data_IF_580125993082
#
_entry.id   IF_580125993082
#
_cell.length_a   1.000
_cell.length_b   1.000
_cell.length_c   1.000
_cell.angle_alpha   90.00
_cell.angle_beta   90.00
_cell.angle_gamma   90.00
#
_symmetry.space_group_name_H-M   'P 1'
#
loop_
_entity.id
_entity.type
_entity.pdbx_description
1 polymer ?
#
# COMPACT_ATOMS: atom_id res chain seq x y z
N UNK A 1 43.45 -95.90 4.10
CA UNK A 1 42.99 -95.15 1.93
C UNK A 1 42.27 -94.08 2.12
N UNK A 2 42.54 -93.64 0.64
CA UNK A 2 42.20 -92.62 0.36
C UNK A 2 40.40 -92.42 -0.56
N UNK A 3 39.89 -91.52 -0.19
CA UNK A 3 39.75 -89.93 -0.08
C UNK A 3 38.90 -88.99 0.70
N UNK A 4 39.13 -87.73 -0.09
CA UNK A 4 38.03 -86.86 0.22
C UNK A 4 36.87 -86.47 -1.05
N UNK A 5 35.62 -85.10 -0.67
CA UNK A 5 35.48 -84.39 -0.26
C UNK A 5 34.40 -83.76 -0.21
N UNK A 6 33.83 -82.92 0.57
CA UNK A 6 32.38 -81.94 1.09
C UNK A 6 31.22 -82.39 0.74
N UNK A 7 29.89 -81.91 1.37
CA UNK A 7 29.37 -80.86 2.32
C UNK A 7 28.48 -80.05 1.35
N UNK A 8 27.65 -79.06 1.64
CA UNK A 8 26.73 -79.13 2.80
C UNK A 8 25.42 -78.18 2.52
N UNK A 9 24.16 -77.85 3.27
CA UNK A 9 24.18 -78.08 4.60
C UNK A 9 23.44 -76.90 4.90
N UNK A 10 22.55 -76.40 5.59
CA UNK A 10 22.06 -77.06 6.49
C UNK A 10 20.70 -76.31 7.51
N UNK A 11 19.47 -77.54 7.53
CA UNK A 11 18.24 -76.65 8.39
C UNK A 11 17.82 -74.95 9.29
N UNK A 12 16.97 -75.06 9.80
CA UNK A 12 15.96 -75.56 10.71
C UNK A 12 14.49 -75.01 10.75
N UNK A 13 13.27 -75.79 11.52
CA UNK A 13 12.13 -75.56 11.67
C UNK A 13 11.37 -75.31 12.92
N UNK A 14 10.01 -74.69 12.78
CA UNK A 14 9.06 -75.17 14.41
C UNK A 14 8.92 -74.24 15.20
N UNK A 15 7.49 -73.53 15.64
CA UNK A 15 5.89 -74.09 15.44
C UNK A 15 5.47 -74.33 16.57
N UNK A 16 4.47 -73.49 16.44
CA UNK A 16 2.95 -74.03 17.47
C UNK A 16 3.16 -72.89 18.63
N UNK A 17 1.71 -73.10 19.80
CA UNK A 17 0.47 -72.50 19.34
C UNK A 17 -0.38 -72.64 20.49
N UNK A 18 -1.41 -71.04 20.90
CA UNK A 18 -2.03 -71.24 22.43
C UNK A 18 -1.18 -71.37 23.68
N UNK A 19 -1.34 -70.87 24.83
CA UNK A 19 -2.98 -69.74 24.97
C UNK A 19 -2.98 -68.55 25.88
N UNK A 20 -4.10 -67.51 25.61
CA UNK A 20 -4.14 -66.72 26.45
C UNK A 20 -3.71 -66.56 28.16
N UNK A 21 -3.01 -65.36 28.27
CA UNK A 21 -3.51 -64.89 30.07
C UNK A 21 -3.46 -63.28 29.60
N UNK A 22 -3.58 -62.74 30.96
CA UNK A 22 -3.92 -61.13 31.24
C UNK A 22 -2.41 -60.65 31.43
N UNK A 23 -3.14 -59.38 31.17
CA UNK A 23 -2.25 -58.12 31.04
C UNK A 23 -0.73 -57.64 31.28
N UNK A 24 -0.48 -56.95 30.77
CA UNK A 24 0.76 -55.67 31.36
C UNK A 24 0.22 -54.59 30.43
N UNK A 25 -0.14 -53.55 30.67
CA UNK A 25 -0.27 -52.08 29.81
C UNK A 25 1.36 -51.40 30.11
N UNK A 26 2.49 -52.00 29.44
CA UNK A 26 3.38 -51.01 29.34
C UNK A 26 3.03 -49.54 28.28
N UNK A 27 2.52 -48.95 28.75
CA UNK A 27 2.08 -47.91 27.63
C UNK A 27 3.33 -46.64 27.17
N UNK A 28 4.27 -47.39 25.87
CA UNK A 28 4.99 -46.13 25.26
C UNK A 28 4.25 -45.24 25.28
N UNK A 29 3.72 -44.08 26.43
CA UNK A 29 3.83 -42.39 26.45
C UNK A 29 5.36 -42.39 25.88
N UNK A 30 5.55 -41.92 24.46
CA UNK A 30 6.54 -41.54 23.78
C UNK A 30 5.92 -39.86 24.67
N UNK A 31 7.23 -39.37 25.20
CA UNK A 31 7.94 -38.53 25.72
C UNK A 31 7.86 -37.54 24.64
N UNK A 32 6.81 -37.30 24.05
CA UNK A 32 7.16 -36.42 22.85
C UNK A 32 7.46 -35.08 23.77
N UNK A 33 8.68 -34.78 23.66
CA UNK A 33 9.47 -33.31 23.28
C UNK A 33 8.46 -32.55 22.34
N UNK A 34 7.86 -31.78 22.53
CA UNK A 34 6.83 -30.40 22.13
C UNK A 34 7.56 -29.99 20.88
N UNK A 35 7.69 -30.68 19.29
CA UNK A 35 8.47 -30.26 18.52
C UNK A 35 8.60 -28.98 18.12
N UNK A 36 8.88 -27.69 18.74
CA UNK A 36 9.04 -26.39 18.87
C UNK A 36 9.36 -25.76 17.48
N UNK A 37 8.67 -25.16 16.52
CA UNK A 37 8.94 -24.77 15.35
C UNK A 37 10.75 -24.25 15.48
N UNK A 38 11.90 -24.18 14.47
CA UNK A 38 12.96 -23.24 14.50
C UNK A 38 12.40 -21.89 14.19
N UNK A 39 13.11 -20.92 15.59
CA UNK A 39 12.60 -19.99 15.84
C UNK A 39 12.56 -18.82 14.53
N UNK A 40 13.59 -18.79 13.00
CA UNK A 40 13.59 -18.81 12.34
C UNK A 40 12.56 -18.43 11.51
N UNK A 41 12.38 -19.69 11.37
CA UNK A 41 10.95 -20.03 10.51
C UNK A 41 9.60 -19.93 11.26
N UNK A 42 9.36 -19.47 12.52
CA UNK A 42 8.43 -19.68 13.51
C UNK A 42 8.33 -17.81 13.23
N UNK A 43 9.50 -16.96 13.24
CA UNK A 43 9.45 -15.63 12.81
C UNK A 43 8.94 -15.18 11.57
N UNK A 44 9.05 -15.95 10.40
CA UNK A 44 8.20 -15.85 8.73
C UNK A 44 6.95 -16.48 9.25
N UNK A 45 6.42 -17.72 9.71
CA UNK A 45 5.33 -17.80 9.99
C UNK A 45 4.61 -17.01 10.68
N UNK A 46 4.88 -16.55 11.51
CA UNK A 46 4.09 -15.17 12.48
C UNK A 46 3.92 -14.03 11.24
N UNK A 47 4.61 -13.71 10.17
CA UNK A 47 4.94 -12.24 9.61
C UNK A 47 3.92 -12.51 8.46
N UNK A 48 4.16 -14.13 7.55
CA UNK A 48 2.68 -14.29 6.69
C UNK A 48 1.30 -14.37 7.47
N UNK A 49 1.81 -14.76 8.09
CA UNK A 49 0.14 -15.04 8.79
C UNK A 49 -0.23 -13.37 8.94
N UNK A 50 0.54 -12.54 9.45
CA UNK A 50 -0.16 -11.16 10.06
C UNK A 50 -0.22 -10.54 8.46
N UNK A 51 0.41 -10.61 7.63
CA UNK A 51 0.30 -10.10 6.36
C UNK A 51 -0.58 -11.10 5.94
N UNK A 52 -1.18 -11.91 5.66
CA UNK A 52 -2.36 -12.51 4.74
C UNK A 52 -3.45 -12.04 5.78
N UNK A 53 -3.49 -12.04 6.97
CA UNK A 53 -4.75 -11.43 8.18
C UNK A 53 -4.89 -10.01 7.50
N UNK A 54 -3.90 -9.10 7.12
CA UNK A 54 -4.08 -7.69 6.85
C UNK A 54 -5.10 -7.54 4.95
N UNK A 55 -3.84 -8.73 4.06
CA UNK A 55 -4.72 -9.01 2.89
C UNK A 55 -6.33 -9.54 3.13
N UNK A 56 -6.49 -10.17 3.83
CA UNK A 56 -7.89 -10.03 3.53
C UNK A 56 -9.06 -9.62 4.04
N UNK A 57 -8.30 -8.27 5.02
CA UNK A 57 -9.18 -7.28 5.48
C UNK A 57 -9.94 -6.00 4.16
N UNK A 58 -9.16 -6.32 3.14
CA UNK A 58 -9.16 -5.68 1.52
C UNK A 58 -10.29 -6.53 1.50
N UNK A 59 -11.88 -5.63 1.02
CA UNK A 59 -13.38 -6.00 0.28
C UNK A 59 -13.26 -7.09 -0.61
N UNK A 60 -11.77 -6.54 -1.99
CA UNK A 60 -11.81 -7.06 -3.21
C UNK A 60 -11.52 -8.81 -3.09
N UNK A 61 -10.51 -8.61 -2.11
CA UNK A 61 -9.63 -10.15 -1.38
C UNK A 61 -10.63 -11.16 -0.63
N UNK A 62 -10.84 -10.31 0.54
CA UNK A 62 -12.06 -10.98 0.88
C UNK A 62 -13.36 -11.99 0.52
N UNK A 63 -13.85 -10.93 -0.76
CA UNK A 63 -14.62 -11.85 -1.36
C UNK A 63 -14.40 -12.56 -2.26
N UNK A 64 -12.95 -12.78 -3.01
CA UNK A 64 -12.11 -13.86 -3.75
C UNK A 64 -11.89 -15.23 -2.18
N UNK A 65 -11.89 -14.94 -0.59
CA UNK A 65 -11.51 -16.37 -0.23
C UNK A 65 -13.13 -15.93 0.47
N UNK A 66 -14.44 -15.42 0.38
CA UNK A 66 -15.58 -15.57 1.39
C UNK A 66 -16.35 -17.39 1.25
N UNK A 67 -16.11 -18.08 0.58
CA UNK A 67 -16.29 -19.57 0.52
C UNK A 67 -15.48 -20.28 1.19
N UNK A 68 -13.87 -20.16 1.42
CA UNK A 68 -12.94 -20.45 2.04
C UNK A 68 -12.87 -19.85 4.12
N UNK A 69 -13.36 -20.88 4.44
CA UNK A 69 -13.03 -20.77 5.76
C UNK A 69 -11.05 -19.93 6.38
N UNK A 70 -11.43 -18.58 6.57
CA UNK A 70 -10.11 -18.20 7.76
C UNK A 70 -8.99 -19.20 7.69
N UNK A 71 -9.63 -20.06 8.81
CA UNK A 71 -9.12 -21.53 9.09
C UNK A 71 -7.87 -22.06 7.86
N UNK A 72 -8.25 -22.24 6.70
CA UNK A 72 -7.80 -22.88 5.40
C UNK A 72 -6.59 -22.16 5.13
N UNK A 73 -6.81 -20.82 5.12
CA UNK A 73 -6.18 -19.85 4.99
C UNK A 73 -4.98 -19.64 5.72
N UNK A 74 -4.72 -19.73 6.80
CA UNK A 74 -3.45 -20.01 7.92
C UNK A 74 -2.89 -21.74 7.88
N UNK A 75 -3.75 -22.47 7.58
CA UNK A 75 -3.33 -23.95 7.36
C UNK A 75 -2.49 -23.96 6.17
N UNK A 76 -2.52 -23.17 5.07
CA UNK A 76 -1.98 -23.35 3.98
C UNK A 76 -0.45 -22.29 4.07
N UNK A 77 -0.31 -22.03 5.19
CA UNK A 77 0.75 -21.29 5.49
C UNK A 77 1.76 -21.63 6.57
N UNK A 78 1.09 -22.92 7.07
CA UNK A 78 1.57 -23.52 8.32
C UNK A 78 2.33 -24.86 7.08
N UNK A 79 1.57 -25.47 5.92
CA UNK A 79 1.64 -26.17 5.40
C UNK A 79 2.74 -25.86 4.27
N UNK A 80 2.86 -24.55 4.25
CA UNK A 80 4.14 -23.88 3.02
C UNK A 80 5.18 -23.99 3.79
N UNK A 81 5.39 -23.54 4.83
CA UNK A 81 6.47 -23.70 6.05
C UNK A 81 6.77 -25.30 6.50
N UNK A 82 6.17 -26.24 6.07
CA UNK A 82 6.35 -28.10 6.63
C UNK A 82 6.15 -28.65 7.85
N UNK A 83 4.97 -27.19 8.74
CA UNK A 83 5.06 -27.57 9.77
C UNK A 83 3.45 -27.40 10.28
N UNK A 84 2.80 -28.84 11.09
CA UNK A 84 1.87 -28.74 11.81
C UNK A 84 0.51 -27.45 12.02
N UNK A 85 -0.43 -27.44 12.18
CA UNK A 85 -1.08 -26.33 12.97
C UNK A 85 -0.66 -26.23 14.74
N UNK A 86 -0.70 -27.62 15.17
CA UNK A 86 -0.51 -28.03 16.34
C UNK A 86 1.04 -27.69 16.82
N UNK A 87 2.21 -27.90 16.02
CA UNK A 87 3.59 -27.74 16.19
C UNK A 87 3.66 -25.75 16.33
N UNK A 88 3.07 -24.89 15.26
CA UNK A 88 3.13 -23.64 15.22
C UNK A 88 1.96 -22.74 16.50
N UNK A 89 1.28 -23.85 17.22
CA UNK A 89 0.42 -22.90 18.52
C UNK A 89 0.83 -23.53 19.18
N UNK A 90 1.75 -24.54 19.90
CA UNK A 90 2.31 -25.06 20.90
C UNK A 90 3.72 -23.86 20.82
N UNK A 91 4.32 -23.75 19.91
CA UNK A 91 5.36 -22.69 19.48
C UNK A 91 4.72 -21.34 19.68
N UNK A 92 3.93 -21.01 19.62
CA UNK A 92 3.31 -19.40 19.70
C UNK A 92 2.63 -19.69 21.70
N UNK A 93 2.11 -20.74 21.54
CA UNK A 93 2.51 -20.59 23.25
C UNK A 93 3.33 -20.71 23.97
N UNK A 94 4.23 -21.63 23.92
CA UNK A 94 5.76 -21.49 24.53
C UNK A 94 6.42 -20.00 24.41
N UNK A 95 6.30 -19.45 23.03
CA UNK A 95 6.56 -18.03 23.01
C UNK A 95 5.99 -16.73 24.10
N UNK A 96 4.58 -16.95 23.77
CA UNK A 96 4.17 -16.37 25.12
C UNK A 96 4.20 -16.41 26.44
N UNK A 97 4.26 -17.52 26.64
CA UNK A 97 4.24 -17.82 28.56
C UNK A 97 5.81 -17.48 28.54
N UNK A 98 7.32 -18.64 27.97
CA UNK A 98 8.30 -18.34 28.41
C UNK A 98 9.54 -17.30 27.78
N UNK A 99 8.95 -16.64 26.28
CA UNK A 99 9.93 -15.63 25.98
C UNK A 99 8.98 -14.35 25.33
N UNK A 100 8.38 -13.85 26.17
CA UNK A 100 7.11 -12.98 25.57
C UNK A 100 8.17 -11.68 24.90
N UNK A 101 9.15 -11.46 26.08
CA UNK A 101 10.45 -10.45 25.27
C UNK A 101 10.91 -10.12 24.35
N UNK A 102 11.10 -11.81 23.26
CA UNK A 102 11.51 -12.00 21.92
C UNK A 102 10.50 -12.09 21.16
N UNK A 103 8.64 -12.78 21.49
CA UNK A 103 7.93 -12.29 20.69
C UNK A 103 7.72 -10.76 20.27
N UNK A 104 7.80 -9.79 21.34
CA UNK A 104 7.94 -8.73 21.75
C UNK A 104 9.16 -7.82 20.10
N UNK A 105 10.01 -8.58 20.38
CA UNK A 105 10.73 -7.91 19.21
C UNK A 105 10.99 -8.62 18.02
N UNK A 106 10.15 -9.56 17.69
CA UNK A 106 9.56 -10.42 16.32
C UNK A 106 8.45 -8.95 15.60
N UNK A 107 7.56 -8.60 16.86
CA UNK A 107 7.00 -7.40 16.30
C UNK A 107 7.20 -6.53 16.19
N UNK A 108 8.59 -6.23 16.70
CA UNK A 108 9.32 -4.36 16.44
C UNK A 108 10.15 -4.77 15.62
N UNK A 109 10.57 -5.73 15.06
CA UNK A 109 11.49 -5.95 13.69
C UNK A 109 10.24 -6.39 12.71
N UNK A 110 9.58 -6.66 12.66
CA UNK A 110 8.02 -6.74 11.73
C UNK A 110 7.87 -5.30 11.21
N UNK A 111 7.38 -4.53 12.30
CA UNK A 111 6.49 -3.27 11.83
C UNK A 111 8.18 -2.42 11.39
N UNK A 112 9.28 -2.34 12.07
CA UNK A 112 10.45 -1.64 11.59
C UNK A 112 10.32 -2.27 9.84
N UNK A 113 10.68 -3.39 9.67
CA UNK A 113 10.21 -3.59 7.78
C UNK A 113 9.13 -3.47 7.45
N UNK A 114 8.39 -3.37 7.45
CA UNK A 114 6.80 -2.85 7.24
C UNK A 114 6.88 -0.76 7.01
N UNK A 115 7.53 -0.29 7.53
CA UNK A 115 7.85 0.99 8.11
C UNK A 115 9.12 1.55 6.35
N UNK A 116 9.72 0.29 7.08
CA UNK A 116 10.81 0.37 5.87
C UNK A 116 10.36 0.33 4.52
N UNK A 117 9.76 -0.37 4.15
CA UNK A 117 8.79 -0.84 2.92
C UNK A 117 7.90 0.39 2.61
N UNK A 118 7.19 1.29 3.00
CA UNK A 118 6.24 1.89 2.95
C UNK A 118 7.20 3.19 2.52
N UNK A 119 7.95 3.62 2.86
CA UNK A 119 8.89 4.66 3.07
C UNK A 119 9.26 4.65 1.41
N UNK A 120 9.87 3.08 1.31
CA UNK A 120 10.62 2.71 -0.30
C UNK A 120 9.57 3.52 -1.38
N UNK A 121 8.02 2.36 -1.13
CA UNK A 121 6.84 2.74 -1.81
C UNK A 121 6.55 4.30 -2.15
N UNK A 122 6.57 4.73 -1.17
CA UNK A 122 6.42 6.19 -1.29
C UNK A 122 7.02 7.15 -1.63
N UNK A 123 8.52 6.75 -1.96
CA UNK A 123 10.08 7.17 -2.72
C UNK A 123 9.67 7.03 -4.14
N UNK A 124 9.40 5.36 -4.99
CA UNK A 124 9.18 5.01 -5.47
C UNK A 124 7.91 5.58 -6.29
N UNK A 125 7.00 5.78 -5.39
CA UNK A 125 5.40 6.60 -6.57
C UNK A 125 6.17 8.36 -6.51
N UNK A 126 6.42 9.02 -5.67
CA UNK A 126 7.18 9.99 -6.07
C UNK A 126 7.79 10.12 -7.42
N UNK A 127 8.52 9.50 -7.20
CA UNK A 127 9.60 9.58 -8.79
C UNK A 127 8.74 8.98 -9.43
N UNK A 128 7.87 7.80 -9.47
CA UNK A 128 6.95 7.29 -10.70
C UNK A 128 6.06 8.73 -11.06
N UNK A 129 5.18 9.24 -10.21
CA UNK A 129 4.19 10.25 -10.24
C UNK A 129 5.05 11.61 -11.19
N UNK A 130 7.14 11.87 -10.76
CA UNK A 130 7.28 13.14 -11.22
C UNK A 130 7.39 12.65 -12.38
N UNK A 131 8.50 11.28 -12.62
CA UNK A 131 8.63 11.51 -14.01
C UNK A 131 7.37 10.94 -15.28
N UNK A 132 6.04 10.70 -14.66
CA UNK A 132 4.87 10.55 -15.41
C UNK A 132 4.34 11.85 -16.16
N UNK A 133 4.50 12.70 -15.39
CA UNK A 133 4.23 13.96 -15.24
C UNK A 133 4.45 15.26 -15.96
N UNK A 134 6.01 14.89 -15.83
CA UNK A 134 7.11 16.26 -15.93
C UNK A 134 6.80 16.53 -17.05
N UNK A 135 6.48 16.17 -17.89
CA UNK A 135 5.99 16.91 -19.22
C UNK A 135 4.77 17.92 -19.35
N UNK A 136 3.62 17.44 -18.67
CA UNK A 136 2.59 18.45 -18.63
C UNK A 136 3.18 19.37 -17.09
N UNK A 137 3.47 19.34 -16.00
CA UNK A 137 4.01 19.83 -14.90
C UNK A 137 4.86 21.08 -15.21
N UNK A 138 5.43 20.78 -16.34
CA UNK A 138 6.31 22.50 -16.72
C UNK A 138 5.47 23.52 -17.53
N UNK A 139 4.47 22.72 -17.99
CA UNK A 139 3.77 24.29 -18.34
C UNK A 139 3.43 25.40 -17.28
N UNK A 140 4.14 26.04 -17.78
CA UNK A 140 3.94 27.63 -17.22
C UNK A 140 3.06 28.53 -17.65
N UNK A 141 2.79 28.28 -19.01
CA UNK A 141 1.83 29.08 -19.91
C UNK A 141 0.48 28.30 -20.48
N UNK A 142 -0.57 29.18 -20.23
CA UNK A 142 -1.69 28.90 -20.94
C UNK A 142 -2.48 29.89 -21.84
N UNK A 143 -2.87 29.47 -22.94
CA UNK A 143 -3.20 30.26 -24.37
C UNK A 143 -5.02 30.19 -24.22
N UNK A 144 -5.17 30.84 -24.41
CA UNK A 144 -7.18 30.60 -24.58
C UNK A 144 -7.72 31.70 -25.69
N UNK A 145 -8.22 30.71 -26.92
CA UNK A 145 -8.45 29.56 -26.75
C UNK A 145 -7.40 28.56 -27.12
N UNK A 146 -7.49 27.75 -26.48
CA UNK A 146 -6.49 26.73 -26.56
C UNK A 146 -6.78 25.80 -28.32
N UNK A 147 -5.86 24.93 -28.04
CA UNK A 147 -6.20 24.05 -29.75
C UNK A 147 -7.74 22.92 -29.37
N UNK A 148 -7.85 22.49 -28.27
CA UNK A 148 -9.26 22.44 -27.57
C UNK A 148 -9.46 23.26 -27.19
N UNK A 149 -10.70 23.49 -27.14
CA UNK A 149 -11.66 24.41 -26.11
C UNK A 149 -11.95 24.29 -25.21
N UNK A 150 -11.95 22.66 -24.72
CA UNK A 150 -12.35 22.19 -23.44
C UNK A 150 -11.47 22.54 -22.42
N UNK A 151 -10.43 22.61 -23.02
CA UNK A 151 -9.07 23.28 -22.14
C UNK A 151 -9.27 24.08 -21.13
N UNK A 152 -9.53 24.24 -19.74
CA UNK A 152 -9.48 25.46 -18.56
C UNK A 152 -8.20 25.51 -17.68
N UNK A 153 -7.50 25.23 -18.53
CA UNK A 153 -6.09 25.56 -17.94
C UNK A 153 -5.92 24.66 -16.52
N UNK A 154 -5.99 22.95 -16.88
CA UNK A 154 -5.51 22.07 -16.08
C UNK A 154 -4.35 22.39 -15.21
N UNK A 155 -4.51 22.24 -13.60
CA UNK A 155 -3.48 22.49 -12.98
C UNK A 155 -3.37 21.23 -11.92
N UNK A 156 -2.38 20.32 -11.76
CA UNK A 156 -2.41 19.50 -10.39
C UNK A 156 -0.68 19.61 -9.92
N UNK A 157 -0.56 19.89 -8.60
CA UNK A 157 0.94 20.03 -7.80
C UNK A 157 0.68 18.96 -6.51
N UNK A 158 1.40 17.90 -6.29
CA UNK A 158 1.57 17.24 -5.17
C UNK A 158 2.77 18.29 -3.82
N UNK A 159 2.35 18.34 -2.87
CA UNK A 159 2.69 18.73 -1.46
C UNK A 159 2.97 18.51 -0.90
N UNK A 160 4.20 18.02 -0.35
CA UNK A 160 4.73 16.70 0.83
C UNK A 160 4.84 17.71 2.20
N UNK A 161 5.17 18.79 2.27
CA UNK A 161 5.36 19.21 3.94
C UNK A 161 4.61 19.94 4.31
N UNK A 162 4.09 20.29 5.34
CA UNK A 162 3.21 21.09 6.08
C UNK A 162 3.58 22.23 6.25
N UNK A 163 2.69 23.12 6.47
CA UNK A 163 3.33 24.26 6.29
C UNK A 163 2.20 25.40 5.48
N UNK A 164 2.70 26.53 4.80
CA UNK A 164 2.17 27.61 3.92
C UNK A 164 2.71 27.66 2.73
N UNK A 165 1.82 27.80 1.52
CA UNK A 165 2.52 27.51 -0.03
C UNK A 165 1.70 28.69 -0.42
N UNK A 166 2.39 29.30 -1.73
CA UNK A 166 1.75 30.65 -2.44
C UNK A 166 2.00 29.87 -3.91
N UNK A 167 1.00 30.08 -4.77
CA UNK A 167 0.68 29.62 -5.95
C UNK A 167 0.48 31.51 -6.67
N UNK A 168 1.37 31.59 -7.45
CA UNK A 168 1.69 32.74 -8.22
C UNK A 168 1.68 32.79 -9.67
N UNK A 169 1.14 33.67 -10.10
CA UNK A 169 0.93 33.66 -11.96
C UNK A 169 0.58 35.09 -12.08
N UNK A 170 1.09 35.18 -13.65
CA UNK A 170 0.18 36.79 -14.49
C UNK A 170 -0.90 35.72 -14.88
N UNK A 171 -2.37 36.71 -14.74
CA UNK A 171 -3.40 36.38 -16.00
C UNK A 171 -3.49 37.96 -16.69
N UNK A 172 -4.12 37.92 -18.00
CA UNK A 172 -4.84 39.04 -18.86
C UNK A 172 -5.77 38.07 -19.76
N UNK A 173 -6.88 39.41 -19.15
CA UNK A 173 -8.53 38.38 -19.88
C UNK A 173 -8.74 39.58 -20.30
N UNK A 174 -9.25 39.51 -21.77
CA UNK A 174 -9.76 40.68 -22.69
C UNK A 174 -10.64 40.57 -22.87
N UNK A 175 -11.25 41.98 -23.00
CA UNK A 175 -12.64 42.57 -22.73
C UNK A 175 -13.63 42.46 -23.65
N UNK A 176 -13.22 41.02 -24.63
CA UNK A 176 -13.40 40.68 -25.98
C UNK A 176 -13.94 39.26 -25.53
N UNK A 177 -13.63 38.57 -23.83
CA UNK A 177 -13.91 37.57 -23.39
C UNK A 177 -15.55 36.88 -23.40
N UNK A 178 -16.39 36.26 -23.77
CA UNK A 178 -17.60 35.67 -23.74
C UNK A 178 -17.57 34.57 -21.99
N UNK A 179 -16.74 34.77 -21.72
CA UNK A 179 -17.20 33.37 -20.31
C UNK A 179 -17.50 34.27 -19.19
N UNK A 180 -18.69 33.63 -18.77
CA UNK A 180 -19.25 34.09 -17.38
C UNK A 180 -18.30 34.16 -16.59
N UNK A 181 -17.80 34.97 -15.87
CA UNK A 181 -17.43 35.43 -14.52
C UNK A 181 -15.69 34.14 -14.16
N UNK A 182 -14.64 34.66 -15.65
CA UNK A 182 -13.90 33.41 -15.22
C UNK A 182 -12.68 33.95 -13.93
N UNK A 183 -12.82 32.43 -14.23
CA UNK A 183 -11.97 32.34 -12.44
C UNK A 183 -10.58 31.49 -12.59
N UNK A 184 -9.56 31.13 -10.99
CA UNK A 184 -9.22 30.33 -10.75
C UNK A 184 -10.00 29.23 -9.70
N UNK A 185 -10.11 28.61 -9.52
CA UNK A 185 -10.67 27.50 -8.89
C UNK A 185 -9.99 26.56 -8.23
N UNK A 186 -9.91 26.21 -6.74
CA UNK A 186 -8.72 25.24 -6.62
C UNK A 186 -9.42 24.47 -5.46
N UNK A 187 -8.65 22.96 -5.35
CA UNK A 187 -9.28 21.90 -4.55
C UNK A 187 -8.05 21.35 -3.63
N UNK A 188 -7.80 20.75 -2.29
CA UNK A 188 -6.97 20.07 -2.34
C UNK A 188 -7.32 18.92 -1.64
N UNK A 189 -6.83 17.48 -2.49
CA UNK A 189 -6.93 15.74 -1.78
C UNK A 189 -6.02 15.41 -1.14
N UNK A 190 -6.30 14.91 -0.18
CA UNK A 190 -4.87 14.31 1.05
C UNK A 190 -4.44 13.16 -0.25
N UNK A 191 -3.07 12.04 -0.01
CA UNK A 191 -3.07 11.44 -0.54
C UNK A 191 -2.53 9.98 0.00
N UNK A 192 -3.69 9.57 0.75
CA UNK A 192 -3.64 8.42 1.74
C UNK A 192 -3.22 7.17 0.86
N UNK A 193 -2.34 6.46 0.27
CA UNK A 193 -2.12 5.22 -0.22
C UNK A 193 -2.63 4.93 -1.07
N UNK A 194 -3.70 4.27 -1.38
CA UNK A 194 -4.65 4.03 -2.79
C UNK A 194 -5.95 4.43 -2.62
N UNK A 195 -6.89 4.81 -1.63
CA UNK A 195 -7.79 5.31 -1.43
C UNK A 195 -8.05 6.97 -2.18
N UNK A 196 -8.60 7.11 -3.94
CA UNK A 196 -8.86 8.27 -4.12
C UNK A 196 -10.12 9.06 -3.57
N UNK A 197 -10.91 8.63 -2.93
CA UNK A 197 -12.30 8.48 -2.28
C UNK A 197 -12.22 9.86 -0.91
N UNK A 198 -11.54 10.10 -0.52
CA UNK A 198 -11.36 11.26 0.33
C UNK A 198 -12.25 12.72 -0.46
N UNK A 199 -12.89 12.92 0.05
CA UNK A 199 -13.94 14.19 -0.64
C UNK A 199 -12.97 15.55 -0.61
N UNK A 200 -12.69 16.08 -1.75
CA UNK A 200 -12.14 16.98 -2.15
C UNK A 200 -12.13 18.14 -1.38
N UNK A 201 -11.27 18.72 -0.56
CA UNK A 201 -11.43 19.72 0.12
C UNK A 201 -11.22 21.33 -0.36
N UNK A 202 -12.71 22.30 -1.10
CA UNK A 202 -12.34 23.62 -1.47
C UNK A 202 -11.13 24.34 -0.83
N UNK A 203 -10.26 24.78 -1.91
CA UNK A 203 -9.34 25.83 -1.41
C UNK A 203 -10.38 27.57 -1.27
N UNK A 204 -9.90 27.95 -2.60
CA UNK A 204 -10.75 29.19 -3.26
C UNK A 204 -11.00 29.13 -4.32
N UNK A 205 -11.69 30.34 -4.68
CA UNK A 205 -12.07 30.56 -5.99
C UNK A 205 -11.51 32.00 -6.21
N UNK A 206 -10.52 32.32 -7.23
CA UNK A 206 -10.45 33.59 -7.47
C UNK A 206 -10.93 34.43 -8.88
N UNK A 207 -12.02 35.53 -8.92
CA UNK A 207 -12.35 36.23 -10.21
C UNK A 207 -11.34 37.03 -11.11
N UNK A 208 -11.24 37.06 -12.42
CA UNK A 208 -10.60 37.75 -12.95
C UNK A 208 -11.52 38.95 -13.41
N UNK A 209 -10.25 39.93 -13.84
CA UNK A 209 -10.94 41.31 -14.19
C UNK A 209 -10.99 41.06 -15.87
N UNK A 210 -11.98 41.88 -16.68
CA UNK A 210 -11.71 41.97 -17.83
C UNK A 210 -11.52 43.11 -18.76
N UNK A 211 -10.70 43.77 -18.47
CA UNK A 211 -10.07 44.94 -18.84
C UNK A 211 -9.13 44.97 -19.87
N UNK A 212 -8.62 43.61 -20.13
CA UNK A 212 -7.29 43.38 -21.27
C UNK A 212 -5.91 43.54 -20.10
N UNK A 213 -5.85 43.94 -19.08
CA UNK A 213 -4.30 44.52 -18.35
C UNK A 213 -3.71 43.34 -17.67
N UNK A 214 -2.84 43.46 -17.32
CA UNK A 214 -2.02 41.87 -16.48
C UNK A 214 -2.13 42.42 -15.37
N UNK A 215 -2.38 41.46 -14.38
CA UNK A 215 -2.84 40.90 -12.87
C UNK A 215 -1.34 39.74 -12.60
N UNK A 216 -1.16 40.12 -11.75
CA UNK A 216 0.13 39.25 -10.80
C UNK A 216 -1.07 39.14 -9.49
N UNK A 217 -1.26 37.58 -9.69
CA UNK A 217 -2.13 37.17 -7.82
C UNK A 217 -1.23 36.21 -7.82
N UNK A 218 -1.30 36.26 -6.30
CA UNK A 218 -0.83 35.21 -5.16
C UNK A 218 -1.62 34.65 -4.61
N UNK A 219 -1.73 33.56 -4.12
CA UNK A 219 -2.73 32.98 -3.71
C UNK A 219 -2.36 32.00 -2.83
N UNK A 220 -2.57 32.50 -1.57
CA UNK A 220 -1.82 31.19 -0.27
C UNK A 220 -2.72 30.33 0.31
N UNK A 221 -1.75 29.22 0.33
CA UNK A 221 -2.75 27.74 0.83
C UNK A 221 -1.59 27.14 2.23
N UNK A 222 -2.63 26.73 2.80
CA UNK A 222 -2.03 26.02 3.63
C UNK A 222 -2.58 24.78 4.30
N UNK A 223 -1.28 24.08 4.28
CA UNK A 223 -1.33 22.16 4.41
C UNK A 223 -1.02 22.15 6.32
N UNK A 224 -2.14 21.87 6.51
CA UNK A 224 -1.90 21.43 8.66
C UNK A 224 -2.50 20.15 8.65
N UNK A 225 -2.15 19.20 7.93
CA UNK A 225 -2.42 17.97 7.95
C UNK A 225 -1.04 16.88 6.90
N UNK A 226 -1.17 15.82 7.75
CA UNK A 226 -0.09 14.79 7.19
C UNK A 226 -1.23 13.19 7.15
N UNK A 227 -1.24 12.71 5.70
CA UNK A 227 0.22 12.78 4.78
C UNK A 227 0.35 13.79 4.03
N UNK A 228 0.93 13.37 2.39
CA UNK A 228 1.11 14.35 1.30
C UNK A 228 -0.11 14.72 0.64
N UNK A 229 0.01 16.28 0.53
CA UNK A 229 -1.68 16.27 -0.19
C UNK A 229 -1.53 16.89 -1.91
N UNK A 230 -2.19 16.71 -2.44
CA UNK A 230 -2.38 17.46 -3.85
C UNK A 230 -3.43 18.42 -4.03
N UNK A 231 -2.90 19.23 -4.50
CA UNK A 231 -3.58 20.81 -4.67
C UNK A 231 -4.13 20.54 -6.36
N UNK A 232 -4.95 20.69 -6.65
CA UNK A 232 -5.52 20.89 -8.15
C UNK A 232 -6.33 22.06 -8.50
N UNK A 233 -6.92 22.09 -9.66
CA UNK A 233 -7.77 22.62 -10.19
C UNK A 233 -7.71 22.96 -11.42
N UNK A 234 -8.54 23.92 -11.97
CA UNK A 234 -8.46 24.81 -13.11
C UNK A 234 -8.00 26.58 -12.78
N UNK A 235 -7.18 26.69 -13.95
CA UNK A 235 -6.72 28.17 -13.67
C UNK A 235 -8.06 29.06 -14.69
N UNK A 236 -8.62 28.82 -15.68
CA UNK A 236 -9.40 29.57 -16.34
C UNK A 236 -11.06 28.69 -16.29
N UNK A 237 -11.77 28.76 -15.04
CA UNK A 237 -12.90 27.85 -14.71
C UNK A 237 -14.06 28.50 -15.59
N UNK A 238 -15.31 28.11 -15.70
CA UNK A 238 -16.52 28.62 -15.96
C UNK A 238 -18.08 28.49 -15.55
N UNK A 239 -17.97 27.92 -14.27
CA UNK A 239 -18.67 27.43 -13.38
C UNK A 239 -20.03 26.05 -13.93
N UNK A 240 -19.33 25.55 -15.29
CA UNK A 240 -20.01 24.27 -15.79
C UNK A 240 -20.93 25.16 -17.02
N UNK A 241 -20.77 26.32 -17.42
CA UNK A 241 -20.91 26.66 -18.59
C UNK A 241 -20.64 26.49 -19.64
N UNK A 242 -20.29 25.17 -20.44
CA UNK A 242 -19.46 24.97 -21.80
C UNK A 242 -19.54 25.50 -22.86
N UNK A 243 -19.71 26.59 -23.12
CA UNK A 243 -20.17 28.23 -24.30
C UNK A 243 -18.46 28.21 -24.46
N UNK A 244 -17.52 27.60 -24.35
CA UNK A 244 -16.22 27.61 -24.79
C UNK A 244 -15.68 28.14 -25.95
N UNK A 245 -16.19 28.47 -26.85
CA UNK A 245 -16.07 28.88 -28.14
C UNK A 245 -15.65 30.56 -27.66
N UNK A 246 -14.58 31.08 -27.58
CA UNK A 246 -13.64 32.51 -27.75
C UNK A 246 -13.59 32.71 -26.70
N UNK A 247 -13.11 31.95 -25.51
CA UNK A 247 -12.28 32.17 -24.57
C UNK A 247 -11.02 33.26 -24.97
N UNK A 248 -10.87 34.10 -24.44
CA UNK A 248 -9.34 35.05 -24.94
C UNK A 248 -8.63 35.55 -23.48
N UNK A 249 -7.70 35.13 -23.28
CA UNK A 249 -6.86 35.12 -22.12
C UNK A 249 -5.41 34.40 -22.05
N UNK A 250 -4.86 35.14 -21.68
CA UNK A 250 -3.22 34.69 -20.97
C UNK A 250 -3.28 34.24 -19.88
N UNK A 251 -2.80 33.17 -19.18
CA UNK A 251 -2.38 33.21 -17.87
C UNK A 251 -0.87 32.38 -17.84
N UNK A 252 -0.20 33.25 -17.28
CA UNK A 252 1.69 32.63 -17.04
C UNK A 252 2.02 32.56 -16.06
N UNK A 253 3.44 32.97 -15.92
CA UNK A 253 4.59 32.48 -15.03
C UNK A 253 4.07 31.37 -13.32
N UNK A 254 3.55 30.57 -13.96
CA UNK A 254 2.79 29.86 -13.02
C UNK A 254 3.66 29.21 -11.94
N UNK A 255 3.60 29.30 -10.62
CA UNK A 255 4.70 28.88 -9.75
C UNK A 255 4.01 28.48 -8.26
N UNK A 256 4.14 27.47 -7.64
CA UNK A 256 4.14 27.13 -6.17
C UNK A 256 5.12 27.18 -5.49
N UNK A 257 5.18 27.95 -4.94
CA UNK A 257 6.42 27.97 -4.05
C UNK A 257 6.60 27.97 -2.15
N UNK A 258 6.85 27.43 -1.51
CA UNK A 258 6.77 26.78 -0.08
C UNK A 258 7.34 28.09 0.61
N UNK A 259 6.52 28.57 1.23
CA UNK A 259 6.57 29.64 2.23
C UNK A 259 7.19 29.56 3.62
N UNK A 260 8.69 29.93 4.02
CA UNK A 260 9.49 29.32 5.08
C UNK A 260 9.05 30.23 6.37
N UNK A 261 8.52 30.21 7.29
CA UNK A 261 8.51 30.29 8.73
C UNK A 261 9.84 30.83 9.76
#
# INVERSE_FOLDING_TARGET
MMERKNRSGFFATCGGIITFSLALAVGFVSCSKEELVPEKTFYRILKDLHISKGILGFADVGDMFAESDSLAVYESIYEKYGYSREMVENTGRYYFIHKTKKLEKFYDSFLGELSAKEAAITEERVMVIDNARTEELTKTEFRFPAEDNEDRGYFERQIMSEGKYNLSFDVRVDPSDPTFKPHLSLWMRQSVGIERDLEPKFITTLFYIKDGNIYHFIVPIEKRERPVAVIYGYLFDTDGNPALAGKNALIRNLKLEYVPQ
#
